data_IF_664436490703
#
_entry.id   IF_664436490703
#
_cell.length_a   1.000
_cell.length_b   1.000
_cell.length_c   1.000
_cell.angle_alpha   90.00
_cell.angle_beta   90.00
_cell.angle_gamma   90.00
#
_symmetry.space_group_name_H-M   'P 1'
#
loop_
_entity.id
_entity.type
_entity.pdbx_description
1 polymer ?
#
# COMPACT_ATOMS: atom_id res chain seq x y z
N UNK A 1 25.52 3.57 -4.46
CA UNK A 1 24.98 1.69 -5.28
C UNK A 1 23.44 2.49 -5.61
N UNK A 2 23.30 2.04 -6.98
CA UNK A 2 22.36 2.96 -7.64
C UNK A 2 21.21 1.41 -7.78
N UNK A 3 19.97 1.72 -6.90
CA UNK A 3 19.25 0.84 -7.20
C UNK A 3 17.63 0.82 -8.43
N UNK A 4 17.74 0.22 -9.19
CA UNK A 4 16.95 0.52 -10.14
C UNK A 4 15.62 -0.31 -10.20
N UNK A 5 14.64 0.33 -9.94
CA UNK A 5 12.72 0.09 -10.22
C UNK A 5 12.10 0.24 -11.16
N UNK A 6 11.23 -0.43 -11.40
CA UNK A 6 10.19 0.15 -12.57
C UNK A 6 9.01 1.22 -11.82
N UNK A 7 8.69 0.60 -10.54
CA UNK A 7 7.61 1.69 -9.93
C UNK A 7 8.73 1.69 -8.37
N UNK A 8 8.04 2.95 -7.53
CA UNK A 8 8.91 3.37 -6.29
C UNK A 8 7.45 3.53 -5.63
N UNK A 9 7.42 3.35 -4.69
CA UNK A 9 6.26 3.83 -3.97
C UNK A 9 6.55 4.46 -2.11
N UNK A 10 6.15 5.81 -2.04
CA UNK A 10 6.87 6.86 -0.96
C UNK A 10 5.33 6.42 -0.43
N UNK A 11 5.84 5.80 1.49
CA UNK A 11 5.29 5.72 2.27
C UNK A 11 3.92 4.70 1.97
N UNK A 12 4.31 3.76 3.68
CA UNK A 12 4.06 2.45 3.55
C UNK A 12 2.22 2.93 4.75
N UNK A 13 1.69 3.14 4.06
CA UNK A 13 0.30 3.69 4.58
C UNK A 13 -1.08 2.51 3.75
N UNK A 14 -1.89 2.63 4.05
CA UNK A 14 -2.67 1.77 3.56
C UNK A 14 -2.81 1.72 1.78
N UNK A 15 -3.01 3.39 1.29
CA UNK A 15 -2.92 3.51 -0.13
C UNK A 15 -1.65 2.75 -0.45
N UNK A 16 -0.54 3.22 -0.16
CA UNK A 16 0.97 2.77 -0.18
C UNK A 16 1.22 1.05 -0.51
N UNK A 17 0.55 0.68 0.65
CA UNK A 17 0.62 -1.34 0.65
C UNK A 17 -0.16 -1.71 -0.53
N UNK A 18 -1.52 -1.26 -0.79
CA UNK A 18 -2.12 -1.67 -1.64
C UNK A 18 -1.11 -1.43 -2.71
N UNK A 19 -0.85 -0.20 -3.61
CA UNK A 19 -0.57 0.26 -4.52
C UNK A 19 1.10 -0.68 -4.78
N UNK A 20 1.94 -0.74 -3.93
CA UNK A 20 3.04 -1.25 -3.89
C UNK A 20 2.76 -2.79 -4.28
N UNK A 21 1.84 -3.74 -3.42
CA UNK A 21 1.75 -5.14 -3.98
C UNK A 21 0.61 -5.25 -5.11
N UNK A 22 0.11 -3.99 -5.86
CA UNK A 22 -0.54 -4.45 -6.81
C UNK A 22 0.55 -4.10 -8.01
N UNK A 23 1.39 -3.27 -7.45
CA UNK A 23 2.38 -3.05 -9.13
C UNK A 23 3.24 -4.32 -8.73
N UNK A 24 3.60 -5.13 -7.95
CA UNK A 24 4.90 -5.68 -7.94
C UNK A 24 3.96 -7.40 -8.06
N UNK A 25 2.48 -7.69 -8.06
CA UNK A 25 2.02 -8.82 -8.41
C UNK A 25 1.96 -8.42 -9.92
N UNK A 26 1.66 -7.11 -10.48
CA UNK A 26 1.79 -7.26 -12.29
C UNK A 26 3.10 -7.63 -12.41
N UNK A 27 4.11 -7.89 -12.13
CA UNK A 27 5.16 -8.11 -12.16
C UNK A 27 6.52 -7.22 -11.92
N UNK A 28 6.37 -5.97 -11.91
CA UNK A 28 6.57 -4.54 -11.56
C UNK A 28 8.14 -5.01 -10.44
N UNK A 29 9.17 -4.34 -10.97
CA UNK A 29 10.35 -4.37 -9.89
C UNK A 29 9.91 -3.25 -9.15
N UNK A 30 9.34 -3.29 -7.70
CA UNK A 30 8.69 -2.26 -6.81
C UNK A 30 9.87 -2.09 -5.67
N UNK A 31 9.73 -1.00 -5.25
CA UNK A 31 10.50 -0.35 -4.17
C UNK A 31 9.57 0.04 -3.12
N UNK A 32 8.87 -0.08 -2.00
CA UNK A 32 8.22 0.52 -1.32
C UNK A 32 8.65 1.32 -0.13
N UNK A 33 9.17 2.38 -0.03
CA UNK A 33 9.77 3.27 1.09
C UNK A 33 9.10 3.70 2.10
N UNK A 34 9.36 3.55 3.13
CA UNK A 34 8.57 3.78 4.75
C UNK A 34 9.67 4.25 6.07
N UNK A 35 9.20 5.67 6.48
CA UNK A 35 9.87 5.49 7.25
C UNK A 35 10.56 4.65 8.84
N UNK A 36 9.54 4.01 9.28
CA UNK A 36 9.67 2.53 10.21
C UNK A 36 8.58 1.65 9.60
N UNK A 37 9.21 0.83 9.48
CA UNK A 37 8.46 -0.79 9.31
C UNK A 37 7.35 -1.38 10.10
N UNK A 38 7.47 -1.16 11.64
CA UNK A 38 6.77 -0.87 12.47
C UNK A 38 5.45 -0.53 12.38
N UNK A 39 4.66 0.63 11.61
CA UNK A 39 4.06 1.02 11.22
C UNK A 39 3.22 1.15 9.98
N UNK A 40 4.01 -0.30 9.38
CA UNK A 40 3.32 -0.35 7.51
C UNK A 40 1.19 -0.82 7.85
N UNK A 41 0.62 -0.04 7.35
CA UNK A 41 -0.71 0.25 7.41
C UNK A 41 -0.80 0.39 8.53
N UNK A 42 -0.54 1.53 9.74
CA UNK A 42 -0.97 1.53 10.85
C UNK A 42 -2.41 2.31 10.71
N UNK A 43 -3.40 2.16 11.31
CA UNK A 43 -4.63 2.13 11.79
C UNK A 43 -4.25 3.37 13.23
N UNK A 44 -4.38 4.82 12.25
CA UNK A 44 -3.99 5.86 13.25
C UNK A 44 -4.94 6.44 14.09
N UNK A 45 -6.38 6.09 13.95
CA UNK A 45 -7.27 6.47 14.54
C UNK A 45 -8.30 5.42 15.44
N UNK A 46 -9.15 4.76 14.97
CA UNK A 46 -10.43 3.59 15.42
C UNK A 46 -9.27 2.26 14.41
N UNK A 47 -9.50 1.71 15.08
CA UNK A 47 -9.01 0.30 13.99
C UNK A 47 -10.49 -0.34 13.40
N UNK A 48 -10.54 0.83 12.28
CA UNK A 48 -11.86 -0.20 11.57
C UNK A 48 -11.51 -0.08 10.30
N UNK A 49 -12.20 -1.16 9.49
CA UNK A 49 -12.28 -0.91 8.29
C UNK A 49 -13.55 -0.85 8.03
N UNK A 50 -13.95 -0.11 6.90
CA UNK A 50 -15.39 -0.05 6.34
C UNK A 50 -16.33 1.15 6.71
N UNK A 51 -17.64 1.00 6.56
CA UNK A 51 -18.66 1.69 6.99
C UNK A 51 -18.93 2.93 6.29
N UNK A 52 -19.54 3.83 5.96
CA UNK A 52 -20.39 4.54 4.98
C UNK A 52 -19.45 4.97 3.98
N UNK A 53 -19.73 4.46 2.85
CA UNK A 53 -18.93 4.80 1.75
C UNK A 53 -17.62 3.92 1.61
N UNK A 54 -16.60 3.58 2.76
CA UNK A 54 -15.46 3.36 2.61
C UNK A 54 -16.12 1.88 2.86
N UNK A 55 -16.94 1.27 2.56
CA UNK A 55 -17.11 -0.37 2.45
C UNK A 55 -17.09 -0.62 0.96
N UNK A 56 -17.81 0.34 0.03
CA UNK A 56 -17.87 -0.59 -0.81
C UNK A 56 -16.46 -0.16 -1.88
N UNK A 57 -15.61 0.78 -1.12
CA UNK A 57 -13.84 0.89 -1.78
C UNK A 57 -13.52 -0.33 -1.33
N UNK A 58 -13.57 -0.61 -0.17
CA UNK A 58 -12.74 -2.14 0.06
C UNK A 58 -12.87 -3.46 -0.51
N UNK A 59 -14.78 -3.20 -0.98
CA UNK A 59 -14.76 -4.44 -2.07
C UNK A 59 -14.40 -4.39 -3.64
N UNK A 60 -13.62 -3.03 -3.99
CA UNK A 60 -13.65 -2.81 -5.11
C UNK A 60 -12.34 -2.94 -5.24
N UNK A 61 -11.39 -2.87 -4.19
CA UNK A 61 -9.97 -3.21 -4.11
C UNK A 61 -9.85 -4.42 -4.47
N UNK A 62 -11.10 -5.10 -3.19
CA UNK A 62 -10.86 -6.68 -2.93
C UNK A 62 -10.80 -7.64 -4.31
N UNK A 63 -12.38 -7.29 -4.94
CA UNK A 63 -12.20 -7.72 -6.40
C UNK A 63 -11.41 -6.77 -7.35
N UNK A 64 -10.36 -6.15 -7.16
CA UNK A 64 -8.69 -5.86 -8.33
C UNK A 64 -7.64 -6.84 -7.63
N UNK A 65 -8.35 -7.66 -6.56
CA UNK A 65 -6.77 -8.39 -5.98
C UNK A 65 -6.34 -7.38 -4.77
N UNK A 66 -6.64 -6.79 -4.25
CA UNK A 66 -5.90 -5.74 -3.47
C UNK A 66 -6.24 -6.59 -1.62
N UNK A 67 -5.51 -6.27 -1.11
CA UNK A 67 -5.15 -7.01 0.44
C UNK A 67 -6.36 -6.56 1.67
N UNK A 68 -6.42 -5.46 1.66
CA UNK A 68 -7.41 -4.72 2.36
C UNK A 68 -8.53 -5.76 3.04
N UNK A 69 -9.50 -6.66 2.36
CA UNK A 69 -10.65 -7.10 2.75
C UNK A 69 -9.95 -8.39 3.21
N UNK A 70 -8.95 -8.42 2.63
CA UNK A 70 -8.36 -10.45 3.30
C UNK A 70 -7.94 -10.14 4.81
N UNK A 71 -7.05 -8.69 4.67
CA UNK A 71 -6.30 -8.84 6.20
C UNK A 71 -7.45 -8.10 7.34
N UNK A 72 -8.36 -7.50 6.58
CA UNK A 72 -9.78 -6.56 7.47
C UNK A 72 -10.28 -8.39 8.00
N UNK A 73 -10.77 -9.43 7.51
CA UNK A 73 -11.07 -10.55 7.68
C UNK A 73 -9.80 -11.48 8.46
N UNK A 74 -8.71 -11.27 8.46
CA UNK A 74 -7.82 -12.10 9.21
C UNK A 74 -7.70 -11.53 10.87
N UNK A 75 -8.31 -10.54 10.92
CA UNK A 75 -7.69 -9.19 11.80
C UNK A 75 -8.76 -8.98 13.02
N UNK A 76 -10.29 -9.22 12.56
CA UNK A 76 -11.39 -8.50 12.66
C UNK A 76 -11.60 -9.45 14.04
N UNK A 77 -12.16 -8.24 15.14
CA UNK A 77 -12.67 -8.77 16.23
C UNK A 77 -14.07 -8.50 16.56
N UNK A 78 -14.45 -7.56 15.35
CA UNK A 78 -15.83 -7.32 15.67
C UNK A 78 -16.43 -6.99 14.40
N UNK A 79 -17.59 -7.29 13.73
CA UNK A 79 -17.97 -6.78 12.70
C UNK A 79 -19.88 -6.43 13.04
N UNK A 80 -20.13 -5.33 12.13
CA UNK A 80 -21.31 -4.60 12.60
C UNK A 80 -21.73 -3.91 11.07
N UNK A 81 -23.20 -4.09 10.78
CA UNK A 81 -23.72 -3.20 10.01
C UNK A 81 -24.11 -2.13 10.87
N UNK A 82 -23.65 -1.11 10.08
CA UNK A 82 -24.23 0.19 10.30
C UNK A 82 -25.51 0.78 9.47
N UNK A 83 -26.49 1.57 9.75
CA UNK A 83 -27.38 2.23 9.64
C UNK A 83 -28.66 0.92 9.04
N UNK A 84 -28.61 0.39 9.57
CA UNK A 84 -29.90 -0.86 9.44
C UNK A 84 -31.29 -0.44 9.16
N UNK A 85 -31.43 0.59 10.28
CA UNK A 85 -32.95 1.73 10.01
C UNK A 85 -33.01 2.10 8.82
N UNK A 86 -31.75 2.63 7.94
CA UNK A 86 -31.99 3.25 7.05
C UNK A 86 -32.29 2.70 6.04
N UNK A 87 -32.63 1.42 5.92
CA UNK A 87 -32.70 0.23 4.40
C UNK A 87 -32.01 0.06 4.50
N UNK A 88 -31.53 -1.28 2.92
CA UNK A 88 -30.56 -2.02 2.34
C UNK A 88 -29.38 -0.95 1.94
N UNK A 89 -30.30 -0.23 1.03
CA UNK A 89 -29.08 0.71 0.14
C UNK A 89 -28.04 1.21 1.12
N UNK A 90 -28.60 1.37 2.52
CA UNK A 90 -27.99 2.57 3.26
C UNK A 90 -26.78 1.66 4.13
N UNK A 91 -27.05 -0.19 3.71
CA UNK A 91 -26.25 -0.16 4.89
C UNK A 91 -24.47 -0.67 4.96
N UNK A 92 -23.83 -0.16 5.79
CA UNK A 92 -22.57 -0.61 5.54
C UNK A 92 -22.07 -1.39 6.65
N UNK A 93 -21.69 -2.22 6.19
CA UNK A 93 -20.35 -3.20 6.97
C UNK A 93 -19.46 -2.36 7.46
N UNK A 94 -19.09 -2.78 8.57
CA UNK A 94 -17.40 -2.49 9.23
C UNK A 94 -16.73 -3.56 10.29
N UNK A 95 -15.83 -3.41 9.64
CA UNK A 95 -15.32 -4.43 10.77
C UNK A 95 -14.49 -3.70 11.80
N UNK A 96 -14.24 -4.02 13.27
CA UNK A 96 -13.07 -3.73 14.02
C UNK A 96 -11.71 -4.76 14.06
N UNK A 97 -10.76 -4.26 13.97
CA UNK A 97 -9.13 -4.77 14.30
C UNK A 97 -8.83 -5.04 15.11
N UNK A 98 -8.43 -5.96 15.36
CA UNK A 98 -7.04 -6.01 15.98
C UNK A 98 -6.21 -4.98 15.38
N UNK A 99 -5.32 -3.93 16.04
CA UNK A 99 -4.84 -3.19 15.48
C UNK A 99 -2.98 -3.64 15.37
N UNK A 100 -3.18 -4.14 16.32
CA UNK A 100 -1.20 -4.88 16.02
C UNK A 100 -1.35 -5.89 15.01
N UNK A 101 -1.99 -6.81 15.28
CA UNK A 101 -2.46 -7.83 14.36
C UNK A 101 -2.48 -7.28 12.66
N UNK A 102 -2.98 -6.86 12.46
CA UNK A 102 -3.34 -5.87 11.06
C UNK A 102 -2.15 -5.46 10.73
N UNK A 103 -1.18 -4.70 11.30
CA UNK A 103 0.21 -4.50 10.86
C UNK A 103 0.99 -5.64 10.77
N UNK A 104 1.38 -6.50 11.59
CA UNK A 104 1.84 -7.74 10.94
C UNK A 104 1.18 -8.35 10.14
N UNK A 105 -0.12 -8.88 10.27
CA UNK A 105 -0.68 -9.61 8.64
C UNK A 105 -0.44 -8.37 7.29
N UNK A 106 -0.77 -7.07 7.47
CA UNK A 106 0.10 -6.64 6.25
C UNK A 106 1.74 -6.42 5.88
N UNK A 107 2.52 -6.84 6.58
CA UNK A 107 3.92 -6.70 6.97
C UNK A 107 4.13 -8.52 6.58
N UNK A 108 3.45 -9.17 7.15
CA UNK A 108 4.09 -10.63 6.07
C UNK A 108 3.44 -10.68 4.76
N UNK A 109 2.16 -10.09 4.87
CA UNK A 109 1.54 -10.34 3.06
C UNK A 109 2.81 -9.60 1.70
N UNK A 110 2.82 -8.21 2.44
CA UNK A 110 3.76 -7.66 1.22
C UNK A 110 5.74 -8.28 1.63
N UNK A 111 5.89 -8.49 2.76
CA UNK A 111 7.33 -8.76 2.78
C UNK A 111 7.67 -10.34 2.02
N UNK A 112 6.24 -11.59 1.64
CA UNK A 112 6.43 -12.19 0.56
C UNK A 112 6.13 -11.87 -0.47
N UNK A 113 5.50 -11.00 -1.19
CA UNK A 113 5.41 -10.79 -2.72
C UNK A 113 6.40 -10.70 -3.33
N UNK A 114 7.10 -11.27 -4.63
CA UNK A 114 7.93 -11.33 -5.12
C UNK A 114 8.15 -10.25 -5.68
N UNK A 115 9.63 -9.35 -6.33
CA UNK A 115 9.49 -8.20 -6.97
C UNK A 115 9.72 -6.86 -5.83
N UNK A 116 8.70 -7.39 -4.66
CA UNK A 116 9.05 -6.07 -4.19
C UNK A 116 10.10 -6.17 -3.01
N UNK A 117 10.42 -4.72 -3.02
CA UNK A 117 11.73 -4.62 -1.99
C UNK A 117 11.03 -3.62 -0.94
N UNK A 118 11.16 -3.57 0.10
CA UNK A 118 10.47 -2.64 1.51
C UNK A 118 12.15 -2.16 1.78
N UNK A 119 11.83 -0.67 1.53
CA UNK A 119 13.56 0.41 2.29
C UNK A 119 12.53 0.80 3.96
N UNK A 120 13.24 1.13 4.33
CA UNK A 120 13.03 1.40 5.62
C UNK A 120 14.17 2.75 5.47
N UNK A 121 13.40 3.98 5.37
CA UNK A 121 14.33 5.47 5.22
C UNK A 121 12.89 6.76 5.08
N UNK A 122 13.81 7.71 5.16
CA UNK A 122 12.84 8.75 4.67
C UNK A 122 13.53 9.26 3.76
N UNK A 123 12.33 9.83 2.31
CA UNK A 123 13.12 10.29 1.42
C UNK A 123 13.11 11.70 1.15
N UNK A 124 14.32 12.57 1.08
CA UNK A 124 14.39 13.63 1.27
C UNK A 124 14.39 14.57 -0.35
N UNK A 125 14.76 14.03 -1.70
CA UNK A 125 14.49 14.73 -2.87
C UNK A 125 14.33 13.54 -3.54
N UNK A 126 12.62 14.28 -4.24
CA UNK A 126 13.10 13.61 -6.16
C UNK A 126 13.62 14.34 -6.96
N UNK A 127 14.13 13.47 -7.61
CA UNK A 127 14.97 13.35 -8.26
C UNK A 127 14.04 13.68 -9.95
N UNK A 128 14.58 15.21 -10.47
CA UNK A 128 14.14 15.50 -11.70
C UNK A 128 14.93 15.84 -13.15
N UNK A 129 14.79 15.17 -13.93
CA UNK A 129 15.95 15.34 -15.50
C UNK A 129 15.26 15.63 -16.47
N UNK A 130 15.32 16.75 -17.07
CA UNK A 130 14.07 17.26 -18.27
C UNK A 130 12.77 17.21 -18.38
N UNK A 131 12.32 17.56 -16.83
CA UNK A 131 11.03 17.64 -16.84
C UNK A 131 10.31 16.26 -16.57
N UNK A 132 10.65 15.53 -16.23
CA UNK A 132 10.74 14.03 -15.74
C UNK A 132 11.47 13.19 -14.91
N UNK A 133 10.42 12.73 -13.57
CA UNK A 133 11.00 11.93 -12.47
C UNK A 133 11.87 10.71 -12.88
N UNK A 134 12.67 10.65 -12.56
CA UNK A 134 13.84 9.50 -12.83
C UNK A 134 14.48 8.64 -11.85
N UNK A 135 14.03 9.40 -10.27
CA UNK A 135 14.26 8.56 -9.32
C UNK A 135 13.84 9.56 -8.10
N UNK A 136 14.76 9.19 -6.74
CA UNK A 136 14.67 9.82 -5.86
C UNK A 136 15.72 9.39 -4.43
N UNK A 137 15.95 10.62 -3.76
CA UNK A 137 17.34 10.45 -2.95
C UNK A 137 16.64 10.22 -1.67
N UNK A 138 16.84 9.30 -0.84
CA UNK A 138 17.00 9.50 0.69
C UNK A 138 17.84 10.16 1.68
N UNK A 139 17.63 10.06 2.90
CA UNK A 139 17.85 10.76 3.88
C UNK A 139 19.36 10.38 4.18
N UNK A 140 19.73 9.06 3.93
CA UNK A 140 20.89 8.34 4.09
C UNK A 140 21.61 8.10 2.95
N UNK A 141 21.29 9.35 1.99
CA UNK A 141 22.03 9.37 0.69
C UNK A 141 21.78 7.73 -0.50
N UNK A 142 20.96 7.04 -0.12
CA UNK A 142 20.82 6.65 -1.18
C UNK A 142 19.91 6.74 -2.25
N UNK A 143 20.51 6.59 -3.64
CA UNK A 143 19.83 7.21 -4.27
C UNK A 143 18.69 5.73 -5.18
N UNK A 144 17.62 6.11 -5.52
CA UNK A 144 16.84 5.06 -5.74
C UNK A 144 16.02 5.47 -7.64
N UNK A 145 16.67 4.79 -8.45
CA UNK A 145 16.38 5.21 -9.70
C UNK A 145 14.86 4.51 -10.22
N UNK A 146 14.41 5.48 -11.05
CA UNK A 146 13.15 4.77 -11.82
C UNK A 146 13.78 3.97 -13.32
N UNK A 147 13.60 2.66 -13.93
CA UNK A 147 13.33 2.42 -15.27
C UNK A 147 13.17 3.63 -16.31
N UNK A 148 13.77 4.66 -16.70
CA UNK A 148 12.85 5.23 -17.86
C UNK A 148 12.73 4.54 -19.19
N UNK A 149 11.68 4.54 -19.38
CA UNK A 149 10.85 3.97 -20.92
C UNK A 149 11.68 3.99 -22.14
N UNK A 150 13.13 4.42 -21.98
CA UNK A 150 13.85 4.09 -23.31
C UNK A 150 14.09 2.99 -24.13
N UNK A 151 13.34 1.56 -23.09
CA UNK A 151 13.45 0.76 -23.95
C UNK A 151 12.21 0.47 -25.08
N UNK A 152 11.18 1.47 -25.08
CA UNK A 152 9.94 1.59 -26.60
C UNK A 152 10.75 2.00 -27.75
N UNK A 153 11.67 2.29 -27.80
CA UNK A 153 12.51 2.88 -29.06
C UNK A 153 13.53 1.91 -29.91
N UNK A 154 13.85 0.72 -29.58
CA UNK A 154 14.49 -0.65 -30.06
C UNK A 154 13.23 -1.24 -30.65
N UNK A 155 12.39 -0.87 -30.97
CA UNK A 155 11.60 -1.55 -32.27
C UNK A 155 11.79 -1.37 -33.66
#
# INVERSE_FOLDING_TARGET
MDFKYDVIVIGAGHAGCEAAAAAANLGSKTCLITMDMNKVAQMSCNPAVGGIAKGQIVREIDALGGYMGLVTDQTAIQFRILNRSKGPAMWSPRAQCDRNKFIWAWREILENIPNLHIWQDTVKEIIVENGEVVGLKTFWDVTCLLYTSDAADER
#
